data_IF_417577561747
#
_entry.id   IF_417577561747
#
_cell.length_a   1.000
_cell.length_b   1.000
_cell.length_c   1.000
_cell.angle_alpha   90.00
_cell.angle_beta   90.00
_cell.angle_gamma   90.00
#
_symmetry.space_group_name_H-M   'P 1'
#
loop_
_entity.id
_entity.type
_entity.pdbx_description
1 polymer ?
#
# COMPACT_ATOMS: atom_id res chain seq x y z
N UNK A 1 24.96 2.74 -14.59
CA UNK A 1 24.72 1.98 -13.29
C UNK A 1 23.96 2.28 -12.53
N UNK A 2 25.35 3.24 -11.60
CA UNK A 2 24.88 4.20 -10.40
C UNK A 2 23.51 4.60 -10.83
N UNK A 3 23.42 5.79 -11.44
CA UNK A 3 22.27 6.75 -12.25
C UNK A 3 21.20 5.88 -12.17
N UNK A 4 20.87 4.31 -12.78
CA UNK A 4 19.57 3.52 -12.70
C UNK A 4 19.31 3.02 -11.41
N UNK A 5 20.24 2.57 -10.71
CA UNK A 5 20.17 1.82 -8.79
C UNK A 5 19.17 3.27 -8.34
N UNK A 6 19.93 4.36 -8.34
CA UNK A 6 19.63 5.32 -7.67
C UNK A 6 17.86 5.76 -7.81
N UNK A 7 17.84 5.65 -9.38
CA UNK A 7 16.18 5.84 -9.73
C UNK A 7 15.06 5.01 -9.33
N UNK A 8 15.53 3.54 -9.47
CA UNK A 8 14.83 2.52 -8.41
C UNK A 8 14.51 2.71 -7.05
N UNK A 9 15.95 2.82 -6.96
CA UNK A 9 15.89 3.14 -4.98
C UNK A 9 14.36 3.96 -4.94
N UNK A 10 14.70 5.05 -5.20
CA UNK A 10 13.60 6.20 -5.37
C UNK A 10 12.25 5.73 -6.07
N UNK A 11 11.98 5.45 -6.58
CA UNK A 11 10.50 4.77 -6.94
C UNK A 11 10.13 4.11 -6.26
N UNK A 12 10.94 2.92 -5.41
CA UNK A 12 10.42 1.56 -4.48
C UNK A 12 10.02 2.25 -2.96
N UNK A 13 10.92 3.27 -2.78
CA UNK A 13 10.85 4.03 -1.66
C UNK A 13 9.62 5.38 -1.70
N UNK A 14 9.10 5.63 -2.71
CA UNK A 14 7.72 6.68 -2.84
C UNK A 14 6.55 5.51 -2.96
N UNK A 15 7.00 4.00 -3.45
CA UNK A 15 5.91 3.02 -3.81
C UNK A 15 5.77 2.56 -2.06
N UNK A 16 6.58 2.03 -1.43
CA UNK A 16 6.34 1.61 -0.15
C UNK A 16 5.85 2.59 0.76
N UNK A 17 6.02 3.86 1.06
CA UNK A 17 5.85 4.81 1.54
C UNK A 17 4.25 5.10 1.16
N UNK A 18 3.47 4.84 -0.10
CA UNK A 18 2.04 4.89 -0.07
C UNK A 18 1.29 3.46 0.02
N UNK A 19 2.24 3.02 0.13
CA UNK A 19 1.31 0.97 0.56
C UNK A 19 1.00 1.49 1.95
N UNK A 20 2.44 1.92 2.66
CA UNK A 20 1.93 2.12 4.49
C UNK A 20 0.93 3.01 5.20
N UNK A 21 1.41 4.35 3.82
CA UNK A 21 -0.19 5.06 4.21
C UNK A 21 -1.13 4.42 3.84
N UNK A 22 -1.19 3.80 2.80
CA UNK A 22 -2.84 3.17 2.50
C UNK A 22 -3.47 1.75 3.73
N UNK A 23 -2.05 1.62 3.86
CA UNK A 23 -2.47 0.67 5.66
C UNK A 23 -2.75 0.99 7.04
N UNK A 24 -1.77 2.12 7.29
CA UNK A 24 -2.29 3.43 7.88
C UNK A 24 -3.95 3.64 8.12
N UNK A 25 -4.48 3.98 6.93
CA UNK A 25 -5.44 4.62 6.46
C UNK A 25 -6.47 3.33 6.87
N UNK A 26 -6.42 2.74 6.39
CA UNK A 26 -7.61 1.31 6.94
C UNK A 26 -7.17 1.23 8.00
N UNK A 27 -6.13 0.89 8.98
CA UNK A 27 -6.51 0.78 10.03
C UNK A 27 -7.31 2.03 10.85
N UNK A 28 -6.69 3.58 10.59
CA UNK A 28 -7.59 3.99 11.23
C UNK A 28 -9.22 4.32 10.90
N UNK A 29 -9.31 3.89 9.24
CA UNK A 29 -11.03 3.72 9.47
C UNK A 29 -11.59 2.85 9.83
N UNK A 30 -10.87 1.65 10.19
CA UNK A 30 -11.81 0.67 10.76
C UNK A 30 -11.75 0.81 11.95
N UNK A 31 -11.29 2.07 12.76
CA UNK A 31 -11.14 2.63 14.18
C UNK A 31 -12.60 3.42 14.43
N UNK A 32 -13.42 3.59 13.25
CA UNK A 32 -14.23 4.98 13.26
C UNK A 32 -15.36 4.15 12.60
N UNK A 33 -15.02 3.23 11.33
CA UNK A 33 -16.41 2.71 10.90
C UNK A 33 -16.56 1.48 10.63
N UNK A 34 -17.55 0.37 10.98
CA UNK A 34 -17.83 -0.84 10.95
C UNK A 34 -17.41 -1.37 9.02
N UNK A 35 -18.35 -0.31 8.44
CA UNK A 35 -17.66 -1.05 6.82
C UNK A 35 -17.86 0.77 6.16
N UNK A 36 -17.30 0.73 4.91
CA UNK A 36 -17.20 1.84 3.82
C UNK A 36 -17.21 1.90 2.48
N UNK A 37 -17.30 2.62 1.90
CA UNK A 37 -16.89 2.66 0.32
C UNK A 37 -15.66 2.68 0.14
N UNK A 38 -15.50 2.51 -1.59
CA UNK A 38 -13.85 2.52 -2.06
C UNK A 38 -13.60 3.91 -2.12
N UNK A 39 -14.84 5.06 -2.11
CA UNK A 39 -14.53 6.84 -2.71
C UNK A 39 -14.24 7.56 -0.96
N UNK A 40 -15.02 6.17 0.34
CA UNK A 40 -14.57 6.76 1.69
C UNK A 40 -13.16 6.50 1.80
N UNK A 41 -12.77 5.44 1.48
CA UNK A 41 -11.63 5.01 1.35
C UNK A 41 -10.27 6.00 0.81
N UNK A 42 -10.30 6.12 -0.44
CA UNK A 42 -10.21 7.23 -1.35
C UNK A 42 -9.82 7.92 -0.95
N UNK A 43 -11.04 8.86 -0.52
CA UNK A 43 -10.65 9.90 0.53
C UNK A 43 -9.75 10.44 1.71
N UNK A 44 -10.12 9.58 2.16
CA UNK A 44 -9.10 9.47 3.55
C UNK A 44 -7.60 8.81 3.12
N UNK A 45 -7.49 8.48 2.36
CA UNK A 45 -5.95 8.12 1.83
C UNK A 45 -5.63 9.33 1.24
N UNK A 46 -5.92 9.80 0.14
CA UNK A 46 -5.44 11.41 -0.12
C UNK A 46 -5.97 12.57 1.35
N UNK A 47 -6.31 12.62 1.99
CA UNK A 47 -5.43 13.72 3.11
C UNK A 47 -4.33 12.99 3.87
N UNK A 48 -4.23 11.57 4.50
CA UNK A 48 -3.54 10.93 4.78
C UNK A 48 -2.12 11.19 3.63
N UNK A 49 -2.47 11.15 2.66
CA UNK A 49 -1.23 11.75 1.67
C UNK A 49 -0.87 13.40 1.63
N UNK A 50 -1.87 14.02 1.55
CA UNK A 50 -1.30 15.17 1.50
C UNK A 50 -0.81 15.35 3.17
N UNK A 51 -1.20 15.07 4.04
CA UNK A 51 -0.36 15.26 4.94
C UNK A 51 1.31 15.02 5.40
N UNK A 52 1.50 14.00 4.27
CA UNK A 52 3.03 13.52 3.90
C UNK A 52 3.70 13.97 2.57
N UNK A 53 3.22 15.46 2.46
CA UNK A 53 3.35 16.29 1.56
C UNK A 53 3.59 15.37 0.29
N UNK A 54 3.04 14.07 0.06
CA UNK A 54 2.41 13.42 -1.71
C UNK A 54 1.32 13.59 -2.16
N UNK A 55 1.66 13.84 -3.36
CA UNK A 55 0.49 13.70 -4.37
C UNK A 55 -0.80 12.78 -4.85
N UNK A 56 -2.07 13.47 -4.28
CA UNK A 56 -3.09 12.50 -4.37
C UNK A 56 -2.87 11.36 -5.33
N UNK A 57 -3.54 10.33 -4.57
CA UNK A 57 -4.16 9.06 -5.87
C UNK A 57 -5.37 9.76 -6.06
N UNK A 58 -5.45 8.45 -7.12
CA UNK A 58 -6.27 8.18 -7.64
C UNK A 58 -7.15 6.68 -7.32
N UNK A 59 -8.64 6.12 -7.56
CA UNK A 59 -9.25 4.95 -7.05
C UNK A 59 -8.02 3.79 -8.39
N UNK A 60 -7.92 4.04 -9.33
CA UNK A 60 -7.20 2.90 -10.04
C UNK A 60 -5.80 2.45 -9.24
N UNK A 61 -5.39 3.38 -9.46
CA UNK A 61 -3.98 3.51 -8.31
C UNK A 61 -3.91 2.45 -7.02
N UNK A 62 -4.84 3.49 -5.85
CA UNK A 62 -5.78 3.14 -5.15
C UNK A 62 -5.55 1.34 -5.02
N UNK A 63 -6.41 1.03 -5.89
CA UNK A 63 -7.05 -0.63 -6.39
C UNK A 63 -5.94 -1.60 -6.45
N UNK A 64 -4.86 -0.87 -7.48
CA UNK A 64 -3.44 -1.60 -7.37
C UNK A 64 -2.93 -2.00 -6.22
N UNK A 65 -2.77 -1.06 -5.19
CA UNK A 65 -2.15 -1.32 -3.73
C UNK A 65 -3.08 -2.06 -3.47
N UNK A 66 -4.20 -1.99 -2.88
CA UNK A 66 -5.02 -2.65 -1.98
C UNK A 66 -4.97 -4.58 -2.86
N UNK A 67 -4.95 -4.70 -4.35
CA UNK A 67 -4.44 -5.91 -4.77
C UNK A 67 -3.27 -6.02 -4.18
N UNK A 68 -2.07 -5.86 -4.32
CA UNK A 68 -0.72 -6.29 -3.84
C UNK A 68 -0.81 -6.25 -2.28
N UNK A 69 -1.71 -5.40 -1.30
CA UNK A 69 -1.50 -5.89 -0.05
C UNK A 69 -2.99 -7.24 -0.05
N UNK A 70 -3.62 -7.35 -0.85
CA UNK A 70 -4.32 -8.74 -0.50
C UNK A 70 -3.38 -10.05 -0.84
N UNK A 71 -3.31 -10.07 -2.20
CA UNK A 71 -2.86 -11.13 -3.20
C UNK A 71 -1.31 -11.42 -3.34
N UNK A 72 -0.56 -10.22 -3.28
CA UNK A 72 1.30 -9.82 -3.40
C UNK A 72 1.81 -10.69 -1.41
N UNK A 73 1.47 -9.36 -0.90
CA UNK A 73 1.90 -9.17 0.52
C UNK A 73 1.08 -10.16 1.34
N UNK A 74 -0.23 -10.22 1.26
CA UNK A 74 -1.59 -10.86 1.98
C UNK A 74 -1.66 -9.97 3.42
N UNK A 75 -1.18 -8.56 3.71
CA UNK A 75 -1.39 -7.90 4.78
C UNK A 75 -2.83 -7.66 5.51
N UNK A 76 -3.81 -7.51 4.03
CA UNK A 76 -5.25 -7.60 4.57
C UNK A 76 -5.94 -8.68 3.78
N UNK A 77 -7.08 -8.95 4.28
CA UNK A 77 -8.19 -9.51 3.81
C UNK A 77 -9.80 -8.35 3.28
N UNK A 78 -9.72 -8.55 2.60
CA UNK A 78 -10.98 -7.69 2.26
C UNK A 78 -12.95 -9.07 2.13
N UNK A 79 -13.44 -7.88 2.69
CA UNK A 79 -15.01 -8.54 3.33
C UNK A 79 -15.49 -7.43 2.52
N UNK A 80 -16.94 -8.00 1.74
CA UNK A 80 -18.36 -7.35 1.21
C UNK A 80 -19.35 -7.41 2.48
N UNK A 81 -19.71 -6.35 2.31
CA UNK A 81 -20.96 -6.46 3.44
C UNK A 81 -22.30 -5.88 2.62
N UNK A 82 -23.36 -6.68 2.44
CA UNK A 82 -24.52 -6.77 1.74
C UNK A 82 -24.20 -7.44 -0.29
N UNK A 83 -25.33 -7.51 -0.55
CA UNK A 83 -25.43 -8.29 -2.15
C UNK A 83 -24.97 -7.23 -3.14
N UNK A 84 -24.63 -6.30 -2.87
CA UNK A 84 -24.35 -5.20 -3.87
C UNK A 84 -22.94 -5.02 -4.02
N UNK A 85 -22.24 -5.08 -3.18
CA UNK A 85 -20.79 -4.98 -3.03
C UNK A 85 -20.14 -3.80 -3.31
N UNK A 86 -21.21 -2.67 -2.29
CA UNK A 86 -20.48 -1.77 -2.74
C UNK A 86 -19.99 -0.97 -1.09
N UNK A 87 -20.30 -1.71 0.00
CA UNK A 87 -19.20 -1.76 1.24
C UNK A 87 -18.43 -2.29 1.64
N UNK A 88 -17.57 -2.36 1.70
CA UNK A 88 -16.14 -2.73 1.82
C UNK A 88 -15.54 -3.08 3.77
N UNK A 89 -15.06 -3.73 3.95
CA UNK A 89 -13.90 -3.90 4.84
C UNK A 89 -12.77 -4.36 5.25
N UNK A 90 -11.55 -3.65 5.18
CA UNK A 90 -10.48 -4.45 4.83
C UNK A 90 -9.88 -5.25 6.31
N UNK A 91 -9.76 -5.98 6.48
CA UNK A 91 -9.00 -6.56 8.24
C UNK A 91 -7.59 -6.38 8.17
N UNK A 92 -6.66 -5.62 8.60
CA UNK A 92 -5.34 -6.10 8.87
C UNK A 92 -5.26 -7.90 9.37
N UNK A 93 -4.36 -8.26 8.60
CA UNK A 93 -4.05 -9.73 9.12
C UNK A 93 -2.54 -9.87 10.59
N UNK A 94 -2.25 -8.55 10.92
CA UNK A 94 -1.25 -8.54 11.31
C UNK A 94 -1.09 -7.04 12.00
N UNK A 95 -0.31 -7.12 13.14
CA UNK A 95 -0.26 -5.52 13.71
C UNK A 95 0.87 -4.41 12.80
N UNK A 96 0.28 -3.42 13.21
CA UNK A 96 1.08 -2.23 11.93
C UNK A 96 2.69 -2.41 12.13
N UNK A 97 3.35 -2.56 13.41
CA UNK A 97 4.43 -2.99 13.37
C UNK A 97 5.42 -4.08 12.65
N UNK A 98 4.54 -4.81 12.72
CA UNK A 98 4.88 -6.58 11.96
C UNK A 98 4.36 -5.97 10.50
N UNK A 99 3.20 -5.34 9.75
CA UNK A 99 3.50 -4.94 8.26
C UNK A 99 4.58 -4.03 7.98
N UNK A 100 4.94 -3.26 9.15
CA UNK A 100 6.09 -2.16 8.37
C UNK A 100 7.28 -2.78 8.36
N UNK A 101 7.43 -3.70 9.17
CA UNK A 101 8.74 -5.16 8.72
C UNK A 101 8.41 -5.22 7.48
N UNK A 102 7.41 -6.57 7.33
CA UNK A 102 7.09 -6.93 6.10
C UNK A 102 7.39 -6.03 4.69
N UNK A 103 6.43 -4.58 5.04
CA UNK A 103 6.97 -4.26 3.37
C UNK A 103 8.45 -3.55 3.06
N UNK A 104 9.09 -3.32 4.28
CA UNK A 104 10.37 -3.00 4.20
C UNK A 104 11.12 -4.09 3.92
N UNK A 105 11.13 -5.61 4.30
CA UNK A 105 11.96 -6.65 3.59
C UNK A 105 11.52 -6.73 2.52
N UNK A 106 10.02 -6.58 1.92
CA UNK A 106 9.69 -6.63 0.58
C UNK A 106 10.56 -5.52 -0.44
N UNK A 107 10.95 -4.09 0.04
CA UNK A 107 11.45 -3.42 -0.41
C UNK A 107 13.05 -3.65 -0.97
N UNK A 108 13.45 -4.51 0.16
CA UNK A 108 15.45 -4.29 0.22
C UNK A 108 15.43 -5.74 -0.49
N UNK A 109 14.38 -6.74 -0.83
CA UNK A 109 14.40 -7.76 -0.94
C UNK A 109 14.53 -7.35 -2.87
N UNK A 110 13.02 -6.61 -3.23
CA UNK A 110 12.90 -6.19 -4.90
C UNK A 110 14.54 -5.37 -5.07
N UNK A 111 15.05 -4.36 -4.64
CA UNK A 111 15.95 -3.65 -5.13
C UNK A 111 17.14 -4.51 -5.22
N UNK A 112 17.78 -5.55 -4.25
CA UNK A 112 18.55 -6.74 -4.48
C UNK A 112 18.68 -7.46 -5.52
N UNK A 113 17.02 -8.09 -5.80
CA UNK A 113 16.97 -8.60 -7.35
C UNK A 113 17.02 -7.61 -8.36
N UNK A 114 16.74 -5.96 -8.66
CA UNK A 114 16.99 -5.07 -9.77
C UNK A 114 18.27 -5.16 -10.27
N UNK A 115 19.59 -4.65 -8.78
CA UNK A 115 20.83 -4.89 -8.73
C UNK A 115 21.48 -5.97 -9.50
N UNK A 116 20.94 -7.44 -8.92
CA UNK A 116 21.26 -8.44 -9.68
C UNK A 116 21.23 -8.24 -10.76
N UNK A 117 20.25 -8.34 -11.48
CA UNK A 117 19.67 -8.25 -12.83
C UNK A 117 20.50 -7.10 -14.00
N UNK A 118 20.87 -6.06 -13.02
CA UNK A 118 21.66 -5.09 -13.83
C UNK A 118 23.43 -5.03 -13.56
N UNK A 119 23.74 -5.86 -13.10
CA UNK A 119 25.29 -6.57 -12.58
C UNK A 119 25.79 -7.78 -13.68
N UNK A 120 25.21 -8.20 -13.91
CA UNK A 120 25.20 -9.56 -14.74
C UNK A 120 25.15 -9.57 -16.34
N UNK A 121 25.41 -8.21 -16.94
CA UNK A 121 25.11 -7.75 -18.10
C UNK A 121 26.18 -6.89 -18.38
#
# INVERSE_FOLDING_TARGET
MYKSVKEQQEKGIDHTCRILILTETIFEINLILENYSQKTLLKKYNENLKNKNLPPSNISTMKKYLNQLEKEIKIIAKFYFKNDQSLIYYKLNYTLEKIWLKLIELFYKELKQFIQKNTTT
#
